data_IF_099568802975
#
_entry.id   IF_099568802975
#
_cell.length_a   1.000
_cell.length_b   1.000
_cell.length_c   1.000
_cell.angle_alpha   90.00
_cell.angle_beta   90.00
_cell.angle_gamma   90.00
#
_symmetry.space_group_name_H-M   'P 1'
#
loop_
_entity.id
_entity.type
_entity.pdbx_description
1 polymer ?
#
# COMPACT_ATOMS: atom_id res chain seq x y z
N UNK A 1 15.55 19.13 1.04
CA UNK A 1 14.58 18.36 -0.15
C UNK A 1 13.80 17.09 -0.01
N UNK A 2 12.63 16.78 0.41
CA UNK A 2 12.02 15.36 0.57
C UNK A 2 12.05 15.07 -0.68
N UNK A 3 12.70 13.95 -0.60
CA UNK A 3 12.50 12.62 -1.79
C UNK A 3 12.01 11.76 -1.73
N UNK A 4 10.47 11.62 -2.46
CA UNK A 4 9.26 10.31 -2.37
C UNK A 4 9.81 9.54 -3.83
N UNK A 5 9.90 8.27 -3.52
CA UNK A 5 9.42 7.44 -4.57
C UNK A 5 8.78 6.26 -4.11
N UNK A 6 8.44 5.36 -5.46
CA UNK A 6 7.05 4.57 -5.50
C UNK A 6 8.00 3.21 -5.31
N UNK A 7 7.49 2.17 -4.68
CA UNK A 7 7.68 0.48 -4.92
C UNK A 7 6.88 -0.20 -4.94
N UNK A 8 6.73 -1.69 -5.19
CA UNK A 8 5.83 -2.29 -5.80
C UNK A 8 6.31 -3.20 -4.57
N UNK A 9 4.99 -3.84 -3.89
CA UNK A 9 4.50 -5.03 -2.98
C UNK A 9 5.54 -5.71 -3.07
N UNK A 10 5.84 -6.44 -4.29
CA UNK A 10 6.25 -7.69 -4.64
C UNK A 10 7.71 -7.32 -4.08
N UNK A 11 8.40 -6.00 -4.56
CA UNK A 11 9.73 -5.89 -4.21
C UNK A 11 10.18 -5.34 -2.94
N UNK A 12 9.44 -5.24 -2.21
CA UNK A 12 9.76 -4.93 -0.62
C UNK A 12 10.82 -5.42 0.01
N UNK A 13 10.94 -7.03 -0.82
CA UNK A 13 11.99 -7.92 0.22
C UNK A 13 13.29 -8.03 -0.46
N UNK A 14 13.21 -6.73 -2.09
CA UNK A 14 14.80 -6.99 -2.90
C UNK A 14 15.54 -5.66 -2.05
N UNK A 15 16.68 -5.89 -2.63
CA UNK A 15 17.58 -4.56 -2.83
C UNK A 15 17.25 -3.40 -2.99
N UNK A 16 15.65 -3.24 -3.36
CA UNK A 16 15.26 -2.03 -4.24
C UNK A 16 15.52 -0.71 -3.20
N UNK A 17 14.93 -1.14 -1.94
CA UNK A 17 15.09 -0.21 -0.90
C UNK A 17 16.64 0.14 -0.42
N UNK A 18 17.49 -0.62 -0.78
CA UNK A 18 18.77 -0.02 -0.11
C UNK A 18 19.33 1.02 -1.48
N UNK A 19 18.88 0.49 -2.38
CA UNK A 19 19.54 1.33 -3.36
C UNK A 19 18.33 2.85 -3.54
N UNK A 20 17.12 3.03 -3.51
CA UNK A 20 16.32 4.17 -2.97
C UNK A 20 16.98 5.10 -1.93
N UNK A 21 17.62 4.20 -0.70
CA UNK A 21 18.10 4.95 0.21
C UNK A 21 19.30 5.39 0.11
N UNK A 22 20.11 4.92 -0.81
CA UNK A 22 21.49 5.55 -1.55
C UNK A 22 21.42 6.63 -2.28
N UNK A 23 20.02 6.87 -3.14
CA UNK A 23 19.74 8.15 -3.84
C UNK A 23 19.32 9.06 -3.08
N UNK A 24 18.94 8.83 -1.19
CA UNK A 24 18.93 9.62 -0.54
C UNK A 24 16.95 9.82 -0.94
N UNK A 25 16.40 8.79 -1.10
CA UNK A 25 14.49 8.70 -0.87
C UNK A 25 14.63 8.81 0.25
N UNK A 26 13.74 9.58 1.13
CA UNK A 26 12.96 9.88 2.21
C UNK A 26 11.58 8.98 2.43
N UNK A 27 10.79 9.42 1.41
CA UNK A 27 9.64 8.47 1.89
C UNK A 27 8.85 7.51 0.78
N UNK A 28 8.62 6.74 1.28
CA UNK A 28 7.93 5.57 -0.15
C UNK A 28 6.65 5.85 -0.16
N UNK A 29 6.13 5.54 -1.02
CA UNK A 29 5.04 5.27 -1.91
C UNK A 29 5.05 3.69 -2.18
N UNK A 30 3.99 3.40 -1.53
CA UNK A 30 4.03 1.76 -1.63
C UNK A 30 2.58 1.25 -2.77
N UNK A 31 2.85 0.77 -3.90
CA UNK A 31 1.92 0.64 -5.04
C UNK A 31 1.48 -0.97 -4.69
N UNK A 32 0.16 -1.18 -4.50
CA UNK A 32 -0.46 -2.24 -4.23
C UNK A 32 -1.54 -3.01 -5.11
N UNK A 33 -1.95 -2.29 -6.23
CA UNK A 33 -2.80 -2.38 -6.99
C UNK A 33 -2.47 -3.94 -7.54
N UNK A 34 -1.72 -4.67 -7.66
CA UNK A 34 -1.77 -6.19 -8.37
C UNK A 34 -2.06 -7.04 -7.00
N UNK A 35 -1.78 -6.46 -5.75
CA UNK A 35 -2.56 -7.10 -4.86
C UNK A 35 -4.24 -7.23 -4.93
N UNK A 36 -5.08 -8.63 -4.81
CA UNK A 36 -6.58 -8.73 -4.25
C UNK A 36 -6.45 -8.36 -2.99
N UNK A 37 -7.63 -7.30 -2.77
CA UNK A 37 -7.41 -6.60 -1.49
C UNK A 37 -9.38 -6.68 -1.61
N UNK A 38 -9.94 -7.65 -2.34
CA UNK A 38 -11.82 -7.44 -2.36
C UNK A 38 -12.07 -8.42 -1.73
N UNK A 39 -11.14 -9.55 -0.89
CA UNK A 39 -11.36 -11.07 -0.03
C UNK A 39 -11.98 -10.66 1.57
N UNK A 40 -12.20 -8.90 1.64
CA UNK A 40 -13.07 -8.88 2.90
C UNK A 40 -11.66 -9.39 4.64
N UNK A 41 -10.61 -9.18 3.74
CA UNK A 41 -9.67 -9.88 5.00
C UNK A 41 -8.78 -8.50 5.31
N UNK A 42 -8.96 -8.71 6.96
CA UNK A 42 -8.26 -7.35 7.26
C UNK A 42 -6.27 -7.89 6.86
N UNK A 43 -5.96 -6.43 6.65
CA UNK A 43 -4.92 -6.27 6.30
C UNK A 43 -3.54 -5.44 6.57
N UNK A 44 -4.57 -5.47 8.04
CA UNK A 44 -2.97 -4.25 9.39
C UNK A 44 -1.96 -4.83 9.53
N UNK A 45 -1.46 -6.27 9.91
CA UNK A 45 -0.45 -7.08 9.86
C UNK A 45 0.60 -6.75 8.79
N UNK A 46 -0.30 -7.08 7.23
CA UNK A 46 0.50 -6.91 6.44
C UNK A 46 1.03 -5.36 6.18
N UNK A 47 0.35 -4.27 6.10
CA UNK A 47 0.71 -3.18 6.30
C UNK A 47 2.06 -2.38 7.46
N UNK A 48 1.53 -3.28 8.42
CA UNK A 48 2.48 -2.94 9.50
C UNK A 48 3.97 -3.73 9.12
N UNK A 49 3.99 -4.85 8.48
CA UNK A 49 4.97 -5.60 8.38
C UNK A 49 6.00 -4.51 7.27
N UNK A 50 4.91 -3.89 6.27
CA UNK A 50 5.76 -3.26 5.02
C UNK A 50 6.27 -1.78 5.69
N UNK A 51 5.33 -1.40 6.67
CA UNK A 51 6.14 0.09 7.25
C UNK A 51 7.39 -0.38 8.24
N UNK A 52 7.35 -1.78 8.47
CA UNK A 52 8.80 -1.71 9.36
C UNK A 52 9.95 -2.28 8.44
N UNK A 53 9.81 -2.49 7.29
CA UNK A 53 10.85 -2.77 6.12
C UNK A 53 11.42 -1.79 5.77
N UNK A 54 10.26 -0.83 5.23
CA UNK A 54 10.98 0.55 5.04
C UNK A 54 11.42 1.71 5.97
N UNK A 55 11.09 1.22 6.98
CA UNK A 55 11.48 2.37 8.36
C UNK A 55 12.96 1.56 8.80
N UNK A 56 12.94 0.51 8.45
CA UNK A 56 14.34 -0.23 8.76
C UNK A 56 15.57 0.69 8.40
N UNK A 57 15.11 0.66 7.48
CA UNK A 57 15.98 1.47 6.38
C UNK A 57 15.98 2.91 6.16
N UNK A 58 15.90 3.41 7.60
CA UNK A 58 15.79 4.99 7.82
C UNK A 58 14.81 5.68 6.41
N UNK A 59 13.93 5.28 5.72
CA UNK A 59 13.08 6.00 5.13
C UNK A 59 11.48 6.08 5.73
N UNK A 60 10.46 6.94 5.43
CA UNK A 60 8.95 6.64 5.97
C UNK A 60 8.41 6.43 4.90
N UNK A 61 7.37 5.22 5.10
CA UNK A 61 6.03 4.71 4.49
C UNK A 61 4.92 5.72 4.32
N UNK A 62 4.99 6.53 3.52
CA UNK A 62 4.09 7.74 3.03
C UNK A 62 2.92 7.89 2.86
N UNK A 63 2.56 6.66 1.52
CA UNK A 63 1.50 6.53 1.45
C UNK A 63 1.06 4.71 0.77
N UNK A 64 0.68 4.47 0.81
CA UNK A 64 -0.05 2.85 0.00
C UNK A 64 -1.36 2.93 -0.70
N UNK A 65 -1.11 2.87 -2.08
CA UNK A 65 -2.15 3.11 -3.30
C UNK A 65 -2.46 2.37 -3.61
N UNK A 66 -4.28 2.30 -3.42
CA UNK A 66 -5.32 0.88 -3.70
C UNK A 66 -6.04 1.22 -5.00
N UNK A 67 -6.15 0.61 -5.90
CA UNK A 67 -7.54 0.88 -6.76
C UNK A 67 -8.91 0.48 -5.94
N UNK A 68 -9.83 1.25 -6.17
CA UNK A 68 -10.69 1.36 -5.50
C UNK A 68 -11.93 0.49 -6.28
N UNK A 69 -12.35 -0.66 -5.95
CA UNK A 69 -13.37 -1.70 -6.38
C UNK A 69 -14.20 -0.65 -7.50
N UNK A 70 -14.07 -1.56 -8.62
CA UNK A 70 -15.09 -0.26 -9.92
C UNK A 70 -16.26 -0.60 -9.40
N UNK A 71 -17.36 -1.66 -8.86
CA UNK A 71 -18.27 -1.41 -8.74
C UNK A 71 -18.84 -0.02 -7.54
N UNK A 72 -17.78 0.82 -7.21
CA UNK A 72 -18.26 1.76 -6.33
C UNK A 72 -18.37 2.78 -6.91
N UNK A 73 -17.23 3.15 -7.40
CA UNK A 73 -17.67 4.48 -8.80
C UNK A 73 -18.49 4.34 -10.10
N UNK A 74 -19.12 2.90 -10.34
CA UNK A 74 -20.27 2.88 -11.13
C UNK A 74 -21.18 2.39 -10.79
N UNK A 75 -21.79 2.60 -9.65
CA UNK A 75 -22.96 2.16 -9.00
C UNK A 75 -23.36 0.88 -9.60
N UNK A 76 -22.45 -0.52 -9.44
CA UNK A 76 -22.73 -1.89 -9.89
C UNK A 76 -23.33 -2.79 -8.90
N UNK A 77 -23.94 -3.85 -9.63
CA UNK A 77 -24.41 -4.79 -8.40
C UNK A 77 -23.35 -5.43 -7.20
N UNK A 78 -23.94 -5.15 -6.35
CA UNK A 78 -22.78 -5.72 -5.15
C UNK A 78 -22.00 -4.38 -4.44
N UNK A 79 -22.45 -3.41 -4.83
CA UNK A 79 -21.58 -2.29 -4.58
C UNK A 79 -21.48 -2.32 -2.72
N UNK A 80 -22.74 -2.30 -2.34
CA UNK A 80 -22.57 -2.56 -1.00
C UNK A 80 -22.01 -3.20 -0.04
N UNK A 81 -21.38 -4.51 -0.20
CA UNK A 81 -20.66 -5.12 0.10
C UNK A 81 -19.54 -4.69 -0.14
N UNK A 82 -18.97 -3.83 -1.66
CA UNK A 82 -17.42 -3.40 -1.86
C UNK A 82 -17.20 -2.10 -0.99
N UNK A 83 -18.26 -1.77 -0.55
CA UNK A 83 -17.59 -0.66 0.44
C UNK A 83 -17.56 -0.77 1.49
N UNK A 84 -18.16 -1.83 2.14
CA UNK A 84 -18.11 -2.40 3.56
C UNK A 84 -16.40 -3.09 3.64
N UNK A 85 -16.13 -3.33 2.36
CA UNK A 85 -14.58 -4.39 2.22
C UNK A 85 -14.18 -2.77 2.07
N UNK A 86 -14.18 -1.94 1.33
CA UNK A 86 -12.94 -0.78 1.29
C UNK A 86 -12.71 0.07 2.62
N UNK A 87 -14.18 0.43 3.31
CA UNK A 87 -13.87 0.44 4.53
C UNK A 87 -13.14 -0.23 5.70
N UNK A 88 -13.05 -1.39 5.49
CA UNK A 88 -12.43 -2.30 6.59
C UNK A 88 -10.88 -2.08 6.08
N UNK A 89 -10.61 -2.09 4.54
CA UNK A 89 -8.95 -1.66 3.79
C UNK A 89 -8.58 -0.80 4.72
N UNK A 90 -9.34 0.75 4.52
CA UNK A 90 -9.08 2.01 4.94
C UNK A 90 -8.93 1.87 6.44
N UNK A 91 -9.70 1.93 7.71
CA UNK A 91 -9.40 0.82 8.93
C UNK A 91 -7.93 0.58 9.40
N UNK A 92 -7.14 -0.72 8.08
CA UNK A 92 -6.41 -0.96 8.50
C UNK A 92 -5.37 -0.71 7.85
N UNK A 93 -5.02 0.53 7.49
CA UNK A 93 -3.82 1.51 7.07
C UNK A 93 -2.54 2.24 8.41
#
# INVERSE_FOLDING_TARGET
MLLQDQINWNDLDTDWLDFLRSISVDTIHLETRQMDITDGNSRTELFEKAREKVEAKGMKLNNVFFSCPREIPLGLEGVEEKIEIWIQLLESL
#
